data_IF_802967459295
#
_entry.id   IF_802967459295
#
_cell.length_a   1.000
_cell.length_b   1.000
_cell.length_c   1.000
_cell.angle_alpha   90.00
_cell.angle_beta   90.00
_cell.angle_gamma   90.00
#
_symmetry.space_group_name_H-M   'P 1'
#
loop_
_entity.id
_entity.type
_entity.pdbx_description
1 polymer ?
#
# COMPACT_ATOMS: atom_id res chain seq x y z
N UNK A 1 -8.05 -18.16 21.97
CA UNK A 1 -7.88 -16.62 22.38
C UNK A 1 -7.40 -15.45 21.04
N UNK A 2 -8.12 -15.05 20.65
CA UNK A 2 -7.99 -13.82 19.67
C UNK A 2 -7.01 -12.82 20.22
N UNK A 3 -6.10 -12.13 20.04
CA UNK A 3 -5.47 -10.98 20.09
C UNK A 3 -5.42 -9.99 18.76
N UNK A 4 -5.85 -8.61 19.09
CA UNK A 4 -5.60 -7.73 18.27
C UNK A 4 -4.61 -6.28 18.48
N UNK A 5 -3.60 -6.49 17.89
CA UNK A 5 -2.79 -5.36 18.46
C UNK A 5 -2.59 -4.11 17.32
N UNK A 6 -2.87 -2.92 17.88
CA UNK A 6 -3.41 -1.81 17.05
C UNK A 6 -3.86 -0.69 17.86
N UNK A 7 -3.90 0.52 17.24
CA UNK A 7 -4.41 1.71 18.02
C UNK A 7 -6.05 1.65 18.61
N UNK A 8 -6.22 1.72 19.42
CA UNK A 8 -7.73 1.45 19.96
C UNK A 8 -8.52 2.05 19.51
N UNK A 9 -8.33 3.65 18.55
CA UNK A 9 -9.48 4.39 18.53
C UNK A 9 -9.12 4.36 16.92
N UNK A 10 -8.53 3.46 16.38
CA UNK A 10 -8.57 3.28 14.91
C UNK A 10 -10.21 2.47 14.31
N UNK A 11 -10.33 3.07 13.18
CA UNK A 11 -11.52 2.48 12.66
C UNK A 11 -11.20 0.97 11.99
N UNK A 12 -9.78 0.32 11.84
CA UNK A 12 -9.79 -1.04 11.91
C UNK A 12 -9.86 -1.87 12.90
N UNK A 13 -9.32 -1.43 13.71
CA UNK A 13 -9.57 -1.88 15.84
C UNK A 13 -11.58 -1.86 15.75
N UNK A 14 -12.08 -0.92 15.69
CA UNK A 14 -13.46 -0.62 16.34
C UNK A 14 -14.37 -1.46 14.72
N UNK A 15 -13.99 -1.40 13.43
CA UNK A 15 -14.60 -2.80 13.04
C UNK A 15 -14.10 -4.00 13.12
N UNK A 16 -13.12 -4.57 13.24
CA UNK A 16 -12.53 -5.70 13.62
C UNK A 16 -13.15 -6.34 14.99
N UNK A 17 -13.19 -5.41 16.29
CA UNK A 17 -14.28 -5.68 17.15
C UNK A 17 -15.52 -5.99 17.35
N UNK A 18 -16.16 -5.31 16.16
CA UNK A 18 -17.82 -5.38 15.76
C UNK A 18 -17.74 -6.61 15.16
N UNK A 19 -17.20 -6.86 14.10
CA UNK A 19 -16.99 -8.35 13.34
C UNK A 19 -16.91 -9.23 14.38
N UNK A 20 -16.16 -9.24 15.43
CA UNK A 20 -15.98 -10.26 16.51
C UNK A 20 -17.14 -10.53 17.14
N UNK A 21 -17.89 -9.56 17.62
CA UNK A 21 -19.12 -9.17 18.16
C UNK A 21 -20.26 -10.17 17.67
N UNK A 22 -20.13 -9.96 16.19
CA UNK A 22 -21.30 -10.76 15.27
C UNK A 22 -21.16 -12.07 15.30
N UNK A 23 -19.94 -12.65 15.27
CA UNK A 23 -19.38 -13.55 15.64
C UNK A 23 -19.65 -14.52 16.96
N UNK A 24 -19.63 -13.52 17.83
CA UNK A 24 -19.46 -14.44 19.39
C UNK A 24 -18.09 -14.43 20.08
N UNK A 25 -17.21 -13.95 19.03
CA UNK A 25 -15.67 -14.12 19.50
C UNK A 25 -15.26 -12.72 20.62
N UNK A 26 -14.53 -13.59 21.86
CA UNK A 26 -13.57 -12.88 22.46
C UNK A 26 -12.57 -12.32 21.77
N UNK A 27 -12.16 -10.98 21.88
CA UNK A 27 -11.23 -10.28 21.38
C UNK A 27 -10.24 -9.37 22.25
N UNK A 28 -8.95 -9.89 22.86
CA UNK A 28 -7.89 -9.06 23.61
C UNK A 28 -7.47 -7.91 22.62
N UNK A 29 -7.70 -6.76 22.80
CA UNK A 29 -7.26 -5.58 22.04
C UNK A 29 -5.82 -4.91 23.09
N UNK A 30 -4.86 -4.50 22.41
CA UNK A 30 -3.63 -4.00 23.00
C UNK A 30 -3.01 -3.33 22.13
N UNK A 31 -2.77 -2.00 22.44
CA UNK A 31 -1.95 -1.22 21.94
C UNK A 31 -0.44 -1.71 21.36
N UNK A 32 0.21 -1.12 20.21
CA UNK A 32 1.73 -1.24 20.42
C UNK A 32 2.62 -1.25 21.47
N UNK A 33 2.46 -0.02 22.26
CA UNK A 33 3.55 -0.42 23.65
C UNK A 33 3.09 -1.27 24.31
N UNK A 34 2.24 -1.60 24.19
CA UNK A 34 1.28 -2.97 25.47
C UNK A 34 1.50 -4.57 25.10
N UNK A 35 1.37 -3.97 23.95
CA UNK A 35 2.32 -5.71 23.05
C UNK A 35 3.53 -5.83 23.45
N UNK A 36 4.39 -5.36 23.34
CA UNK A 36 5.88 -4.68 23.88
C UNK A 36 6.17 -5.82 25.32
N UNK A 37 5.35 -5.17 26.10
CA UNK A 37 5.13 -5.23 27.95
C UNK A 37 4.38 -6.64 27.89
N UNK A 38 3.30 -6.77 27.27
CA UNK A 38 2.81 -8.44 27.14
C UNK A 38 3.32 -9.31 27.03
N UNK A 39 3.18 -10.39 27.88
CA UNK A 39 3.73 -12.15 28.02
C UNK A 39 2.79 -12.63 26.64
N UNK A 40 2.73 -12.33 25.44
CA UNK A 40 2.56 -12.97 24.26
C UNK A 40 3.18 -14.66 24.02
N UNK A 41 2.36 -15.70 24.80
CA UNK A 41 3.34 -16.61 24.66
C UNK A 41 2.31 -18.01 24.35
N UNK A 42 0.90 -17.42 23.38
CA UNK A 42 0.01 -18.48 23.08
C UNK A 42 -1.11 -17.79 22.22
N UNK A 43 -1.67 -18.37 21.19
CA UNK A 43 -3.07 -17.36 20.88
C UNK A 43 -2.72 -17.07 19.07
N UNK A 44 -3.96 -16.50 18.79
CA UNK A 44 -4.17 -16.02 17.31
C UNK A 44 -3.53 -14.49 17.23
N UNK A 45 -2.63 -13.84 16.75
CA UNK A 45 -2.50 -12.49 16.65
C UNK A 45 -2.45 -11.83 15.32
N UNK A 46 -3.42 -10.65 15.16
CA UNK A 46 -3.68 -10.01 14.12
C UNK A 46 -2.83 -8.55 14.43
N UNK A 47 -1.87 -8.15 13.83
CA UNK A 47 -1.29 -6.74 14.04
C UNK A 47 -2.10 -5.91 12.93
N UNK A 48 -2.48 -4.67 13.10
CA UNK A 48 -3.10 -3.86 12.56
C UNK A 48 -1.32 -2.44 12.28
N UNK A 49 -1.35 -1.88 11.66
CA UNK A 49 -0.52 -0.55 11.42
C UNK A 49 -0.55 0.46 12.95
N UNK A 50 0.67 1.06 13.17
CA UNK A 50 0.28 2.40 14.32
C UNK A 50 0.06 3.32 13.55
N UNK A 51 -0.57 4.62 14.25
CA UNK A 51 -1.14 5.82 13.60
C UNK A 51 0.26 6.84 14.21
N UNK A 52 0.84 7.93 13.14
CA UNK A 52 1.30 8.73 13.69
C UNK A 52 1.11 9.97 13.09
N UNK A 53 1.39 11.09 14.29
CA UNK A 53 0.92 12.50 13.77
C UNK A 53 2.07 13.56 13.00
N UNK A 54 2.96 12.63 12.72
CA UNK A 54 3.91 13.36 11.60
C UNK A 54 3.46 13.69 10.45
N UNK A 55 3.82 14.61 9.99
CA UNK A 55 3.32 15.10 8.70
C UNK A 55 4.25 15.26 7.38
N UNK A 56 5.55 15.50 8.15
CA UNK A 56 7.21 16.05 7.45
C UNK A 56 7.64 14.73 6.72
N UNK A 57 7.29 14.61 5.20
CA UNK A 57 7.98 13.79 4.46
C UNK A 57 9.26 13.46 4.27
N UNK A 58 10.41 13.88 5.01
CA UNK A 58 11.69 13.92 4.99
C UNK A 58 11.82 12.45 6.09
N UNK A 59 10.61 12.09 7.02
CA UNK A 59 10.54 11.72 7.83
C UNK A 59 9.77 9.99 7.61
N UNK A 60 9.55 10.20 6.70
CA UNK A 60 8.47 9.06 6.68
C UNK A 60 9.28 7.33 6.65
N UNK A 61 10.55 7.58 5.98
CA UNK A 61 11.58 6.40 6.10
C UNK A 61 11.77 5.62 7.64
N UNK A 62 12.13 6.89 8.55
CA UNK A 62 12.27 6.69 9.76
C UNK A 62 11.12 5.99 10.86
N UNK A 63 10.03 6.98 10.43
CA UNK A 63 8.83 5.91 10.97
C UNK A 63 8.74 4.42 10.45
N UNK A 64 8.70 4.22 9.32
CA UNK A 64 9.06 3.01 8.83
C UNK A 64 9.58 2.58 9.43
N UNK A 65 10.84 2.52 9.75
CA UNK A 65 11.97 1.56 10.04
C UNK A 65 11.42 1.67 11.76
N UNK A 66 10.93 2.37 12.52
CA UNK A 66 10.40 1.77 13.75
C UNK A 66 9.35 1.15 14.15
N UNK A 67 8.57 1.14 13.03
CA UNK A 67 7.61 0.48 13.07
C UNK A 67 8.29 -1.31 12.22
N UNK A 68 9.04 -1.50 11.85
CA UNK A 68 10.01 -2.31 11.19
C UNK A 68 10.54 -2.70 12.72
N UNK A 69 11.28 -2.10 13.54
CA UNK A 69 11.72 -2.87 14.96
C UNK A 69 10.48 -3.14 15.74
N UNK A 70 9.86 -2.92 16.15
CA UNK A 70 8.58 -3.18 16.56
C UNK A 70 8.28 -4.70 15.89
N UNK A 71 8.01 -4.80 14.45
CA UNK A 71 7.79 -6.44 13.85
C UNK A 71 8.56 -7.47 14.45
N UNK A 72 9.61 -6.62 14.35
CA UNK A 72 11.13 -7.52 14.70
C UNK A 72 11.09 -8.34 16.15
N UNK A 73 10.66 -7.35 17.02
CA UNK A 73 10.65 -7.94 18.28
C UNK A 73 9.20 -9.03 18.24
N UNK A 74 8.43 -8.06 17.66
CA UNK A 74 7.15 -9.26 17.51
C UNK A 74 7.25 -10.40 17.17
N UNK A 75 8.00 -10.45 16.25
CA UNK A 75 8.04 -11.74 15.35
C UNK A 75 8.81 -12.67 16.29
N UNK A 76 10.14 -12.42 16.96
CA UNK A 76 10.90 -13.20 18.17
C UNK A 76 10.02 -13.78 18.85
N UNK A 77 8.74 -13.84 19.21
CA UNK A 77 8.01 -14.01 20.17
C UNK A 77 7.18 -15.25 19.90
N UNK A 78 7.84 -16.45 20.94
CA UNK A 78 7.80 -17.96 20.46
C UNK A 78 6.30 -18.42 20.57
N UNK A 79 5.45 -19.08 20.14
CA UNK A 79 3.98 -20.12 20.71
C UNK A 79 3.24 -19.17 19.92
N UNK A 80 3.48 -17.86 18.99
CA UNK A 80 2.39 -17.09 18.73
C UNK A 80 1.73 -17.22 17.70
N UNK A 81 0.91 -17.82 17.38
CA UNK A 81 0.14 -17.64 16.01
C UNK A 81 -0.22 -16.46 15.04
N UNK A 82 -0.34 -16.41 14.17
CA UNK A 82 0.01 -15.09 13.41
C UNK A 82 -0.92 -14.88 12.42
N UNK A 83 -1.83 -14.12 12.26
CA UNK A 83 -3.23 -13.95 10.79
C UNK A 83 -1.65 -13.45 9.48
N UNK A 84 -1.33 -12.80 10.21
CA UNK A 84 0.26 -12.25 8.94
C UNK A 84 1.36 -12.29 10.07
N UNK A 85 2.21 -13.29 9.92
CA UNK A 85 3.49 -13.20 11.07
C UNK A 85 4.31 -11.81 10.55
N UNK A 86 4.99 -11.01 11.33
CA UNK A 86 6.01 -9.98 11.54
C UNK A 86 6.62 -10.55 10.15
N UNK A 87 7.49 -11.04 9.74
CA UNK A 87 8.21 -10.91 9.42
C UNK A 87 8.16 -10.59 7.76
N UNK A 88 7.04 -11.57 7.42
CA UNK A 88 6.56 -10.92 6.45
C UNK A 88 5.61 -9.39 6.07
N UNK A 89 5.18 -9.40 6.99
CA UNK A 89 4.66 -7.90 6.86
C UNK A 89 5.65 -6.81 6.82
N UNK A 90 7.24 -7.03 7.46
CA UNK A 90 8.76 -6.71 6.83
C UNK A 90 8.66 -6.61 5.77
N UNK A 91 8.58 -7.48 5.05
CA UNK A 91 8.70 -7.60 3.63
C UNK A 91 8.48 -6.81 2.52
N UNK A 92 6.76 -7.03 3.22
CA UNK A 92 6.00 -5.91 2.08
C UNK A 92 6.13 -4.72 2.61
N UNK A 93 6.58 -3.90 3.75
CA UNK A 93 6.50 -2.94 4.31
C UNK A 93 7.57 -2.09 3.36
N UNK A 94 8.72 -2.74 2.96
CA UNK A 94 9.73 -2.41 2.37
C UNK A 94 9.43 -2.76 0.75
N UNK A 95 9.40 -1.62 0.16
CA UNK A 95 8.55 -1.74 -1.53
C UNK A 95 9.74 -1.96 -2.51
N UNK A 96 11.00 -1.61 -2.03
CA UNK A 96 12.05 -1.97 -2.82
C UNK A 96 12.15 -3.72 -2.89
N UNK A 97 12.14 -4.57 -1.58
CA UNK A 97 12.12 -5.69 -1.27
C UNK A 97 10.73 -6.42 -2.35
N UNK A 98 10.26 -5.96 -1.64
CA UNK A 98 8.64 -6.43 -2.60
C UNK A 98 8.68 -6.34 -4.00
N UNK A 99 9.12 -5.28 -4.50
CA UNK A 99 9.36 -5.05 -6.23
C UNK A 99 10.32 -6.01 -6.71
N UNK A 100 11.24 -6.39 -6.07
CA UNK A 100 12.61 -7.03 -6.36
C UNK A 100 12.18 -8.67 -6.28
N UNK A 101 11.58 -9.08 -5.70
CA UNK A 101 11.12 -10.16 -5.39
C UNK A 101 9.87 -10.83 -6.70
N UNK A 102 9.30 -9.71 -6.59
CA UNK A 102 7.94 -9.77 -8.15
C UNK A 102 8.38 -9.96 -9.44
N UNK A 103 9.80 -8.99 -9.09
CA UNK A 103 10.31 -9.11 -10.29
C UNK A 103 11.04 -10.84 -10.96
N UNK A 104 11.89 -11.23 -9.27
CA UNK A 104 12.43 -11.86 -9.74
C UNK A 104 11.86 -13.34 -10.07
N UNK A 105 10.46 -13.62 -9.58
CA UNK A 105 9.39 -14.67 -10.18
C UNK A 105 8.88 -14.33 -11.41
N UNK A 106 8.94 -13.39 -12.10
CA UNK A 106 7.99 -12.92 -13.06
C UNK A 106 6.95 -12.25 -13.19
N UNK A 107 6.77 -11.88 -11.80
CA UNK A 107 5.47 -10.95 -11.79
C UNK A 107 5.29 -9.85 -12.20
N UNK A 108 4.28 -9.39 -13.13
CA UNK A 108 4.17 -8.13 -14.02
C UNK A 108 4.23 -7.15 -12.76
N UNK A 109 4.60 -6.22 -13.08
CA UNK A 109 4.97 -4.91 -12.44
C UNK A 109 5.21 -4.03 -12.87
N UNK A 110 5.13 -2.26 -12.64
CA UNK A 110 5.75 -1.26 -13.45
C UNK A 110 6.50 -1.48 -13.77
N UNK A 111 7.35 -1.21 -14.68
CA UNK A 111 9.51 -1.30 -14.87
C UNK A 111 10.27 -0.07 -14.20
N UNK A 112 10.97 -1.02 -13.44
CA UNK A 112 12.16 -0.26 -12.52
C UNK A 112 12.68 0.26 -13.16
N UNK A 113 12.66 2.01 -12.96
CA UNK A 113 13.29 2.91 -13.29
C UNK A 113 14.88 2.84 -13.01
N UNK A 114 14.58 3.28 -11.33
CA UNK A 114 16.01 3.37 -10.85
C UNK A 114 15.31 3.10 -8.95
N UNK A 115 16.47 3.00 -8.21
CA UNK A 115 16.45 2.88 -6.90
C UNK A 115 17.45 4.27 -5.86
N UNK A 116 16.84 4.16 -4.96
CA UNK A 116 18.07 5.24 -4.42
C UNK A 116 18.68 6.48 -5.09
N UNK A 117 17.94 6.90 -5.89
CA UNK A 117 18.23 8.18 -6.45
C UNK A 117 18.43 9.44 -5.64
N UNK A 118 19.46 10.12 -5.66
CA UNK A 118 19.92 11.23 -4.52
C UNK A 118 19.44 12.44 -4.89
N UNK A 119 19.02 12.86 -5.91
CA UNK A 119 18.77 14.22 -6.50
C UNK A 119 18.00 14.47 -7.72
N UNK A 120 17.33 15.35 -8.22
CA UNK A 120 16.69 15.56 -9.53
C UNK A 120 17.44 15.21 -10.67
N UNK A 121 18.60 16.34 -10.29
CA UNK A 121 19.85 16.17 -11.69
C UNK A 121 19.76 14.38 -11.60
N UNK A 122 19.87 13.85 -11.13
CA UNK A 122 20.40 12.17 -11.44
C UNK A 122 19.20 11.68 -11.85
N UNK A 123 18.01 12.11 -11.32
CA UNK A 123 16.99 11.49 -11.55
C UNK A 123 16.70 11.47 -13.51
N UNK A 124 17.00 12.89 -13.74
CA UNK A 124 16.77 13.46 -14.85
C UNK A 124 17.54 12.82 -16.44
N UNK A 125 18.93 12.86 -15.22
CA UNK A 125 20.30 11.87 -16.48
C UNK A 125 19.51 10.50 -16.65
N UNK A 126 19.21 9.49 -15.28
CA UNK A 126 18.40 8.34 -15.62
C UNK A 126 17.13 8.25 -16.56
N UNK A 127 16.22 8.81 -16.26
CA UNK A 127 14.76 9.20 -17.25
C UNK A 127 15.38 9.51 -18.75
N UNK A 128 16.14 10.53 -19.11
CA UNK A 128 16.91 10.70 -20.34
C UNK A 128 18.08 9.24 -20.88
N UNK A 129 18.79 8.99 -20.19
CA UNK A 129 19.21 7.68 -20.61
C UNK A 129 18.28 6.23 -21.02
N UNK A 130 17.03 6.34 -19.84
CA UNK A 130 16.45 5.11 -20.09
C UNK A 130 15.03 5.56 -21.34
N UNK A 131 15.01 6.38 -21.55
CA UNK A 131 13.97 7.10 -22.76
C UNK A 131 12.82 7.43 -21.91
N UNK A 132 12.40 7.21 -20.68
CA UNK A 132 11.16 7.99 -19.82
C UNK A 132 10.95 8.80 -19.36
N UNK A 133 9.72 9.43 -20.10
CA UNK A 133 9.54 10.66 -19.90
C UNK A 133 8.69 10.98 -18.38
N UNK A 134 8.09 9.98 -18.10
CA UNK A 134 7.12 9.81 -16.56
C UNK A 134 7.35 8.59 -15.68
N UNK A 135 7.61 9.34 -14.35
CA UNK A 135 7.77 8.05 -13.51
C UNK A 135 7.04 8.56 -12.39
N UNK A 136 6.88 7.16 -11.31
CA UNK A 136 6.17 7.05 -9.84
C UNK A 136 7.65 7.42 -9.15
N UNK A 137 7.73 8.20 -8.21
CA UNK A 137 9.28 8.19 -7.25
C UNK A 137 8.44 7.83 -5.55
N UNK A 138 8.57 7.31 -5.15
CA UNK A 138 8.18 6.54 -3.98
C UNK A 138 8.91 6.24 -2.84
N UNK A 139 8.99 6.68 -1.62
CA UNK A 139 9.68 6.06 -0.65
C UNK A 139 9.97 5.08 -0.09
N UNK A 140 11.07 3.98 0.27
CA UNK A 140 10.70 2.95 0.56
C UNK A 140 9.93 2.29 1.30
N UNK A 141 9.81 2.66 2.87
CA UNK A 141 8.73 2.00 3.65
C UNK A 141 7.44 3.04 3.51
N UNK A 142 6.59 4.19 2.79
CA UNK A 142 5.62 4.95 2.56
C UNK A 142 4.68 4.27 3.07
N UNK A 143 3.53 4.76 3.45
CA UNK A 143 2.00 4.17 3.59
C UNK A 143 1.32 5.12 2.83
N UNK A 144 -0.01 4.73 2.67
CA UNK A 144 -1.45 5.13 2.33
C UNK A 144 -0.70 6.62 1.25
N UNK A 145 0.25 6.83 0.36
CA UNK A 145 0.75 7.59 -0.49
C UNK A 145 1.33 8.49 0.00
N UNK A 146 1.92 8.29 0.65
CA UNK A 146 2.72 9.57 1.66
C UNK A 146 3.79 9.67 0.95
N UNK A 147 4.84 10.94 0.57
CA UNK A 147 5.95 10.94 -0.21
C UNK A 147 5.80 10.73 -1.69
N UNK A 148 4.79 10.32 -1.81
CA UNK A 148 4.27 9.43 -3.55
C UNK A 148 4.04 10.54 -4.28
N UNK A 149 4.93 10.93 -5.52
CA UNK A 149 5.43 11.74 -6.59
C UNK A 149 5.29 10.98 -8.02
N UNK A 150 3.94 11.73 -8.79
CA UNK A 150 3.81 11.27 -9.91
C UNK A 150 4.42 12.63 -11.23
N UNK A 151 5.54 12.00 -11.69
CA UNK A 151 6.35 13.39 -12.42
C UNK A 151 6.22 13.21 -14.29
N UNK A 152 5.91 14.08 -15.00
CA UNK A 152 5.71 13.65 -15.85
C UNK A 152 6.91 14.95 -16.29
N UNK A 153 8.18 14.32 -17.14
CA UNK A 153 9.45 15.78 -17.51
C UNK A 153 9.52 15.27 -19.52
N UNK A 154 9.19 16.27 -19.84
CA UNK A 154 9.34 16.04 -21.13
C UNK A 154 10.70 16.12 -21.72
N UNK A 155 11.33 15.18 -22.89
CA UNK A 155 12.73 15.19 -23.24
C UNK A 155 13.44 16.91 -23.02
N UNK A 156 12.49 17.92 -23.60
CA UNK A 156 13.33 19.22 -23.95
C UNK A 156 13.77 19.85 -22.93
N UNK A 157 13.44 18.91 -21.52
CA UNK A 157 13.42 20.19 -20.30
C UNK A 157 12.69 21.12 -19.31
N UNK A 158 11.73 21.45 -21.03
CA UNK A 158 11.19 22.66 -20.68
C UNK A 158 9.91 22.58 -20.00
N UNK A 159 8.85 21.70 -20.24
CA UNK A 159 8.02 20.86 -19.94
C UNK A 159 8.20 19.88 -18.98
N UNK A 160 7.21 20.17 -17.86
CA UNK A 160 7.10 19.42 -16.57
C UNK A 160 6.20 19.67 -15.86
N UNK A 161 5.91 18.21 -15.36
CA UNK A 161 4.86 18.19 -13.82
C UNK A 161 4.57 17.56 -12.94
N UNK A 162 4.37 17.54 -12.26
CA UNK A 162 4.23 17.19 -10.79
C UNK A 162 3.17 16.40 -10.05
N UNK A 163 2.78 15.59 -9.52
CA UNK A 163 1.81 15.61 -9.42
C UNK A 163 1.86 14.72 -7.45
N UNK A 164 1.47 15.14 -6.31
CA UNK A 164 1.75 14.97 -5.21
C UNK A 164 0.53 15.10 -4.36
N UNK A 165 0.51 14.23 -2.93
CA UNK A 165 -0.06 14.98 -1.96
C UNK A 165 0.75 15.75 -0.99
N UNK A 166 1.79 16.01 -1.14
CA UNK A 166 2.85 17.17 -0.75
C UNK A 166 1.70 18.36 -0.51
N UNK A 167 2.00 19.05 0.22
CA UNK A 167 2.23 20.52 0.39
C UNK A 167 3.31 21.61 0.57
N UNK A 168 3.53 22.25 0.00
CA UNK A 168 4.71 23.41 -0.03
C UNK A 168 4.65 24.15 1.00
N UNK A 169 5.25 24.31 2.33
CA UNK A 169 5.30 26.00 2.87
C UNK A 169 6.53 26.07 3.39
N UNK A 170 6.83 27.31 2.84
CA UNK A 170 8.57 27.67 2.52
C UNK A 170 9.45 26.65 1.85
N UNK A 171 10.69 26.27 2.96
CA UNK A 171 11.37 25.12 2.66
C UNK A 171 11.05 23.28 3.16
N UNK A 172 9.52 24.02 3.93
CA UNK A 172 9.00 22.85 4.73
C UNK A 172 8.11 22.03 3.85
N UNK A 173 8.33 20.37 3.60
CA UNK A 173 7.09 20.08 3.19
C UNK A 173 6.48 18.79 3.91
N UNK A 174 5.14 19.18 3.49
CA UNK A 174 4.12 18.10 4.64
C UNK A 174 3.20 17.03 3.69
N UNK A 175 2.80 15.75 4.46
CA UNK A 175 2.35 15.18 3.81
C UNK A 175 0.52 15.72 3.51
N UNK A 176 -0.64 15.58 3.06
CA UNK A 176 -1.55 16.08 2.66
C UNK A 176 -2.68 15.37 2.60
N UNK A 177 -3.68 15.77 2.77
CA UNK A 177 -4.89 14.63 1.91
C UNK A 177 -5.73 14.79 0.57
N UNK A 178 -4.73 16.08 0.02
CA UNK A 178 -5.07 16.42 -1.39
C UNK A 178 -4.34 16.62 -2.56
N UNK A 179 -4.07 15.43 -3.42
CA UNK A 179 -3.41 16.25 -4.62
C UNK A 179 -3.45 17.00 -5.18
N UNK A 180 -1.83 17.95 -5.33
CA UNK A 180 -1.51 18.97 -5.83
C UNK A 180 -0.86 18.53 -7.05
N UNK A 181 -1.07 19.79 -8.38
CA UNK A 181 -0.11 19.77 -9.17
C UNK A 181 0.98 21.08 -9.20
N UNK A 182 2.00 20.62 -9.01
CA UNK A 182 2.95 21.60 -9.62
C UNK A 182 3.75 21.75 -10.37
N UNK A 183 4.20 23.01 -11.26
CA UNK A 183 4.29 23.47 -12.62
C UNK A 183 5.57 23.79 -12.75
N UNK A 184 6.21 24.90 -11.41
CA UNK A 184 7.15 25.95 -11.15
C UNK A 184 7.89 24.77 -11.46
N UNK A 185 9.50 24.70 -11.85
CA UNK A 185 10.85 24.25 -11.75
C UNK A 185 11.33 24.57 -10.17
N UNK A 186 11.06 25.51 -9.23
CA UNK A 186 11.33 25.58 -8.08
C UNK A 186 10.66 24.42 -7.41
N UNK A 187 9.87 24.48 -7.10
CA UNK A 187 8.39 23.44 -6.38
C UNK A 187 8.68 22.18 -6.60
N UNK A 188 8.84 22.05 -8.05
CA UNK A 188 8.95 20.29 -8.37
C UNK A 188 10.39 20.14 -7.93
N UNK A 189 11.46 20.90 -8.07
CA UNK A 189 12.85 20.48 -7.67
C UNK A 189 13.04 19.81 -6.10
N UNK A 190 12.11 21.27 -5.75
CA UNK A 190 12.11 21.38 -3.78
C UNK A 190 11.52 19.87 -3.52
N UNK A 191 10.24 19.18 -3.80
CA UNK A 191 9.77 18.18 -3.64
C UNK A 191 10.17 17.40 -3.90
N UNK A 192 10.72 16.74 -4.87
CA UNK A 192 11.80 15.96 -5.60
C UNK A 192 12.92 15.87 -4.35
N UNK A 193 13.67 16.36 -4.65
CA UNK A 193 14.97 16.34 -3.82
C UNK A 193 15.14 16.38 -2.30
N UNK A 194 13.27 16.85 -1.54
CA UNK A 194 13.14 16.38 -0.57
C UNK A 194 12.97 15.03 -0.24
N UNK A 195 11.93 14.74 -0.88
CA UNK A 195 11.86 13.28 -1.12
C UNK A 195 12.32 11.87 -1.61
N UNK A 196 14.16 12.33 -2.26
CA UNK A 196 15.06 11.94 -2.68
C UNK A 196 16.12 11.53 -1.83
N UNK A 197 15.85 12.79 -0.72
CA UNK A 197 17.08 12.29 0.54
C UNK A 197 16.65 11.21 1.56
N UNK A 198 15.34 10.42 1.01
CA UNK A 198 15.13 9.04 1.97
C UNK A 198 15.63 8.10 0.58
N UNK A 199 15.68 6.89 1.32
CA UNK A 199 15.83 5.02 0.11
C UNK A 199 14.28 5.94 -0.32
N UNK A 200 14.57 5.22 -1.77
CA UNK A 200 13.27 5.47 -2.94
C UNK A 200 13.02 4.07 -4.02
N UNK A 201 12.18 4.38 -4.47
CA UNK A 201 11.84 3.65 -5.71
C UNK A 201 11.40 4.57 -6.93
N UNK A 202 11.81 4.35 -8.05
CA UNK A 202 11.25 5.09 -9.06
C UNK A 202 10.84 3.93 -10.38
N UNK A 203 9.85 4.44 -10.49
CA UNK A 203 9.12 3.29 -11.57
C UNK A 203 8.47 3.79 -12.42
N UNK A 204 8.49 3.12 -13.42
CA UNK A 204 7.71 3.93 -15.33
C UNK A 204 6.26 3.98 -14.34
N UNK A 205 5.80 4.92 -14.89
CA UNK A 205 4.69 6.18 -15.01
C UNK A 205 3.58 4.94 -16.19
N UNK A 206 2.80 3.92 -16.13
CA UNK A 206 2.53 3.37 -16.81
C UNK A 206 0.71 3.91 -17.44
N UNK A 207 0.45 4.27 -18.34
CA UNK A 207 -0.90 4.81 -18.68
C UNK A 207 -2.27 3.63 -18.11
N UNK A 208 -3.29 4.41 -17.24
CA UNK A 208 -4.00 3.70 -16.81
C UNK A 208 -5.09 3.32 -17.33
N UNK A 209 -5.76 2.33 -17.74
CA UNK A 209 -7.46 2.70 -18.23
C UNK A 209 -8.44 3.34 -17.57
N UNK A 210 -9.15 4.31 -17.95
CA UNK A 210 -10.43 4.89 -17.50
C UNK A 210 -12.07 4.45 -17.41
N UNK A 211 -12.75 5.09 -16.60
CA UNK A 211 -14.31 4.70 -16.17
C UNK A 211 -14.47 5.81 -16.43
N UNK A 212 -15.76 6.36 -17.24
CA UNK A 212 -16.05 7.79 -16.78
C UNK A 212 -14.84 9.26 -17.10
N UNK A 213 -14.25 9.24 -17.99
CA UNK A 213 -13.02 10.23 -17.95
C UNK A 213 -12.48 9.91 -16.69
N UNK A 214 -12.08 9.32 -15.74
CA UNK A 214 -11.42 8.61 -14.75
C UNK A 214 -10.51 7.84 -14.67
N UNK A 215 -9.41 7.46 -14.56
CA UNK A 215 -8.28 6.26 -14.56
C UNK A 215 -8.55 6.09 -13.16
N UNK A 216 -8.58 4.57 -12.98
CA UNK A 216 -8.60 3.85 -12.15
C UNK A 216 -7.52 2.87 -11.97
N UNK A 217 -7.28 2.45 -10.57
CA UNK A 217 -6.90 0.70 -10.19
C UNK A 217 -7.55 0.05 -9.24
N UNK A 218 -7.04 -1.14 -9.23
CA UNK A 218 -8.44 -2.16 -8.36
C UNK A 218 -7.58 -2.10 -6.97
N UNK A 219 -7.95 -2.31 -5.99
CA UNK A 219 -7.61 -3.22 -4.52
C UNK A 219 -8.25 -4.25 -4.59
N UNK A 220 -7.46 -5.40 -4.47
CA UNK A 220 -8.15 -6.53 -4.09
C UNK A 220 -7.56 -7.02 -2.88
N UNK A 221 -8.62 -7.69 -2.01
CA UNK A 221 -8.05 -8.16 -0.66
C UNK A 221 -8.08 -9.59 -1.21
N UNK A 222 -7.17 -10.52 -0.50
CA UNK A 222 -7.02 -11.97 -0.58
C UNK A 222 -6.68 -12.17 0.52
N UNK A 223 -6.96 -13.41 0.86
CA UNK A 223 -7.03 -14.12 1.96
C UNK A 223 -6.46 -15.49 2.04
N UNK A 224 -5.66 -16.30 2.74
CA UNK A 224 -5.37 -17.82 2.72
C UNK A 224 -5.83 -17.92 0.98
N UNK A 225 -4.92 -17.50 0.10
CA UNK A 225 -5.08 -17.35 -1.19
C UNK A 225 -5.94 -17.04 -2.15
N UNK A 226 -7.39 -16.88 -1.16
CA UNK A 226 -8.81 -16.58 -2.63
C UNK A 226 -9.13 -15.26 -2.11
N UNK A 227 -9.37 -15.05 -3.59
CA UNK A 227 -10.28 -13.38 -3.48
C UNK A 227 -11.23 -13.02 -2.92
N UNK A 228 -11.50 -12.68 -1.76
CA UNK A 228 -12.82 -11.88 -1.00
C UNK A 228 -13.53 -10.97 -1.26
N UNK A 229 -12.21 -9.70 -1.52
CA UNK A 229 -13.11 -8.70 -2.27
C UNK A 229 -12.57 -8.02 -3.48
N UNK A 230 -13.11 -7.26 -4.10
CA UNK A 230 -12.88 -6.66 -5.22
C UNK A 230 -13.43 -4.99 -5.28
N UNK A 231 -12.39 -3.77 -5.25
CA UNK A 231 -13.12 -2.56 -5.32
C UNK A 231 -12.17 -1.71 -6.34
N UNK A 232 -13.03 -0.89 -6.86
CA UNK A 232 -11.80 0.18 -8.25
C UNK A 232 -12.26 1.57 -7.71
N UNK A 233 -11.02 1.59 -7.50
CA UNK A 233 -10.47 3.23 -7.05
C UNK A 233 -10.18 4.35 -7.86
N UNK A 234 -11.20 5.50 -8.03
CA UNK A 234 -10.93 6.18 -8.93
C UNK A 234 -10.18 7.33 -8.97
N UNK A 235 -9.91 7.88 -10.13
CA UNK A 235 -9.40 9.79 -9.75
C UNK A 235 -9.21 10.22 -10.79
N UNK A 236 -9.48 11.24 -11.04
CA UNK A 236 -9.05 12.79 -11.85
C UNK A 236 -7.62 12.99 -12.42
N UNK A 237 -6.70 12.22 -11.24
CA UNK A 237 -5.08 12.79 -10.87
C UNK A 237 -4.74 11.02 -11.41
N UNK A 238 -3.12 10.62 -11.60
CA UNK A 238 -2.67 9.82 -11.43
C UNK A 238 -2.54 8.83 -9.85
N UNK A 239 -2.46 9.82 -9.25
CA UNK A 239 -2.68 8.93 -8.00
C UNK A 239 -4.40 8.28 -6.69
N UNK A 240 -4.53 7.35 -7.61
CA UNK A 240 -6.08 6.73 -7.01
C UNK A 240 -6.17 6.40 -5.75
N UNK A 241 -5.37 6.81 -4.79
CA UNK A 241 -5.67 6.09 -3.09
C UNK A 241 -6.71 7.16 -2.54
N UNK A 242 -7.74 6.12 -1.91
CA UNK A 242 -8.71 6.81 -1.79
C UNK A 242 -9.01 7.24 -0.41
N UNK A 243 -7.64 7.18 0.13
CA UNK A 243 -7.33 8.18 1.33
C UNK A 243 -6.86 9.91 0.94
N UNK A 244 -6.90 10.11 -0.81
CA UNK A 244 -6.73 11.36 -1.15
C UNK A 244 -7.90 11.77 -1.86
N UNK A 245 -9.42 11.98 -1.18
CA UNK A 245 -10.71 11.89 -1.29
C UNK A 245 -10.88 11.44 -2.77
N UNK A 246 -10.42 10.41 -3.36
CA UNK A 246 -10.93 9.29 -4.65
C UNK A 246 -12.02 8.69 -4.63
N UNK A 247 -12.61 8.54 -5.30
CA UNK A 247 -13.87 7.46 -5.34
C UNK A 247 -13.74 6.41 -5.40
N UNK A 248 -14.44 5.37 -4.83
CA UNK A 248 -14.35 3.88 -5.12
C UNK A 248 -15.96 4.48 -6.01
N UNK A 249 -15.60 2.77 -6.39
CA UNK A 249 -16.52 2.06 -7.44
C UNK A 249 -17.10 0.81 -7.41
N UNK A 250 -17.53 0.02 -7.45
CA UNK A 250 -18.38 -1.51 -7.59
C UNK A 250 -17.20 -2.03 -8.58
N UNK A 251 -16.71 -3.54 -8.39
CA UNK A 251 -16.08 -4.34 -9.21
C UNK A 251 -16.78 -4.01 -10.72
N UNK A 252 -18.36 -4.22 -10.34
CA UNK A 252 -18.64 -5.06 -11.72
C UNK A 252 -19.03 -3.89 -12.76
N UNK A 253 -18.82 -2.63 -12.00
CA UNK A 253 -18.94 -1.91 -13.17
C UNK A 253 -18.43 -0.75 -14.09
N UNK A 254 -17.32 -2.25 -13.89
CA UNK A 254 -15.95 -2.13 -15.13
C UNK A 254 -16.32 -3.02 -16.28
N UNK A 255 -17.94 -4.04 -16.30
CA UNK A 255 -17.69 -4.95 -17.24
C UNK A 255 -16.81 -5.40 -18.04
N UNK A 256 -15.72 -5.84 -17.09
CA UNK A 256 -15.12 -6.58 -17.42
C UNK A 256 -14.91 -8.59 -18.35
N UNK A 257 -14.41 -8.98 -19.39
CA UNK A 257 -14.99 -10.22 -19.26
C UNK A 257 -14.62 -11.04 -18.15
N UNK A 258 -15.08 -12.67 -17.83
CA UNK A 258 -15.04 -13.41 -16.76
C UNK A 258 -13.50 -13.84 -16.93
N UNK A 259 -13.07 -13.77 -18.41
CA UNK A 259 -11.35 -14.20 -18.68
C UNK A 259 -11.07 -13.10 -17.99
N UNK A 260 -10.76 -11.83 -17.81
CA UNK A 260 -10.48 -10.78 -17.58
C UNK A 260 -10.33 -10.89 -15.90
N UNK A 261 -11.53 -10.91 -15.43
CA UNK A 261 -11.39 -11.18 -14.14
C UNK A 261 -10.27 -12.49 -13.34
N UNK A 262 -10.62 -13.62 -14.17
CA UNK A 262 -9.76 -14.92 -13.96
C UNK A 262 -8.11 -14.32 -14.23
N UNK A 263 -7.92 -13.67 -15.36
CA UNK A 263 -6.56 -13.18 -15.36
C UNK A 263 -5.92 -12.58 -13.94
N UNK A 264 -6.87 -11.39 -13.71
CA UNK A 264 -6.24 -10.33 -12.82
C UNK A 264 -6.46 -10.75 -11.35
N UNK A 265 -7.65 -12.26 -10.72
CA UNK A 265 -7.20 -12.75 -9.44
C UNK A 265 -6.05 -13.63 -9.72
N UNK A 266 -5.86 -14.61 -10.83
CA UNK A 266 -4.36 -15.44 -11.07
C UNK A 266 -3.30 -15.22 -10.44
N UNK A 267 -3.24 -13.51 -10.83
CA UNK A 267 -1.80 -12.76 -10.79
C UNK A 267 -1.64 -12.34 -9.64
N UNK A 268 -3.00 -12.10 -8.89
CA UNK A 268 -3.47 -11.90 -7.50
C UNK A 268 -2.45 -12.81 -6.45
N UNK A 269 -3.15 -13.78 -6.69
CA UNK A 269 -2.93 -15.17 -5.74
C UNK A 269 -1.16 -15.71 -6.49
N UNK A 270 -1.03 -15.47 -7.39
CA UNK A 270 0.77 -15.85 -8.13
C UNK A 270 1.35 -15.05 -7.12
N UNK A 271 1.26 -13.74 -6.86
CA UNK A 271 1.82 -12.98 -5.99
C UNK A 271 1.84 -12.97 -4.74
N UNK A 272 0.64 -13.54 -4.09
CA UNK A 272 0.75 -14.47 -3.16
C UNK A 272 1.34 -15.37 -2.28
N UNK A 273 1.31 -16.18 -3.37
CA UNK A 273 2.82 -17.12 -3.06
C UNK A 273 4.12 -17.13 -2.94
N UNK A 274 4.41 -15.90 -3.58
CA UNK A 274 5.55 -15.42 -2.77
C UNK A 274 6.24 -15.04 -1.38
N UNK A 275 4.68 -14.88 -1.04
CA UNK A 275 5.20 -14.00 0.77
C UNK A 275 3.86 -15.17 1.18
N UNK A 276 4.84 -16.80 1.76
CA UNK A 276 4.26 -17.58 2.47
C UNK A 276 3.99 -17.38 4.10
N UNK A 277 4.38 -16.55 4.30
CA UNK A 277 3.82 -15.78 5.87
C UNK A 277 2.73 -14.93 5.92
N UNK A 278 2.24 -14.32 4.67
CA UNK A 278 1.27 -13.15 4.75
C UNK A 278 -0.42 -13.70 4.12
N UNK A 279 -1.14 -14.07 5.08
CA UNK A 279 -2.59 -14.76 4.96
C UNK A 279 -3.21 -13.89 3.85
N UNK A 280 -3.28 -12.73 4.90
CA UNK A 280 -4.15 -11.32 4.70
C UNK A 280 -3.50 -10.46 3.89
N UNK A 281 -3.84 -9.83 2.59
CA UNK A 281 -3.30 -8.64 1.88
C UNK A 281 -4.31 -7.81 0.98
N UNK A 282 -3.99 -6.74 0.89
CA UNK A 282 -4.39 -5.38 0.02
C UNK A 282 -3.87 -5.34 -1.02
N UNK A 283 -4.10 -5.88 -2.44
CA UNK A 283 -2.80 -5.84 -3.31
C UNK A 283 -3.49 -4.62 -4.21
N UNK A 284 -2.78 -3.82 -4.86
CA UNK A 284 -3.27 -3.05 -5.35
C UNK A 284 -2.96 -3.12 -6.82
N UNK A 285 -3.58 -3.19 -7.91
CA UNK A 285 -3.85 -3.79 -9.31
C UNK A 285 -3.51 -2.97 -10.14
N UNK A 286 -2.83 -1.96 -11.10
CA UNK A 286 -3.21 -1.51 -12.46
C UNK A 286 -3.95 -2.29 -13.75
N UNK A 287 -4.72 -1.45 -14.07
CA UNK A 287 -5.15 -2.26 -15.69
C UNK A 287 -4.80 -0.82 -16.51
N UNK A 288 -3.86 -1.48 -17.55
CA UNK A 288 -3.41 -0.53 -18.58
C UNK A 288 -4.39 0.04 -19.25
N UNK A 289 -3.96 0.97 -20.15
CA UNK A 289 -5.56 1.23 -21.70
C UNK A 289 -5.88 0.04 -22.71
N UNK A 290 -4.70 -1.31 -22.67
CA UNK A 290 -5.34 -2.35 -22.91
C UNK A 290 -5.68 -3.34 -21.50
N UNK A 291 -6.13 -3.71 -20.58
CA UNK A 291 -6.45 -3.91 -19.86
C UNK A 291 -5.63 -4.82 -19.28
N UNK A 292 -4.01 -4.33 -19.60
CA UNK A 292 -3.25 -5.73 -19.13
C UNK A 292 -2.93 -5.01 -17.45
N UNK A 293 -3.05 -6.34 -16.83
CA UNK A 293 -2.83 -6.38 -15.23
C UNK A 293 -1.50 -5.90 -15.12
N UNK A 294 -0.91 -5.19 -13.80
CA UNK A 294 0.31 -4.85 -13.49
C UNK A 294 -0.18 -4.83 -11.43
N UNK A 295 1.06 -5.82 -10.87
CA UNK A 295 0.91 -5.05 -9.17
C UNK A 295 1.67 -3.90 -9.10
N UNK A 296 0.99 -2.94 -8.49
CA UNK A 296 1.44 -1.92 -7.97
C UNK A 296 2.10 -2.19 -6.62
N UNK A 297 1.67 -2.56 -5.61
CA UNK A 297 2.00 -3.02 -4.51
C UNK A 297 1.07 -3.88 -3.96
N UNK A 298 1.82 -4.26 -2.79
CA UNK A 298 0.88 -5.40 -1.68
C UNK A 298 1.45 -5.12 -0.40
N UNK A 299 0.04 -4.78 0.02
CA UNK A 299 -0.32 -4.12 1.50
C UNK A 299 -0.89 -5.40 2.33
N UNK A 300 0.54 -5.69 3.31
CA UNK A 300 0.21 -6.68 3.99
C UNK A 300 -1.54 -6.73 5.50
N UNK A 301 -1.30 -5.37 5.40
CA UNK A 301 -2.77 -4.90 6.38
C UNK A 301 -3.44 -3.81 5.13
N UNK A 302 -3.71 -3.81 4.31
CA UNK A 302 -4.54 -3.64 3.26
C UNK A 302 -6.19 -4.05 3.13
N UNK A 303 -6.39 -4.33 4.37
CA UNK A 303 -8.27 -4.72 4.77
C UNK A 303 -9.47 -3.72 4.93
N UNK A 304 -8.85 -2.98 4.87
CA UNK A 304 -10.06 -1.52 5.47
C UNK A 304 -10.27 -1.17 4.08
N UNK A 305 -11.76 -1.51 4.09
CA UNK A 305 -12.51 -1.14 2.89
C UNK A 305 -13.69 -0.79 3.54
N UNK A 306 -14.14 0.71 3.22
CA UNK A 306 -15.32 1.59 3.83
C UNK A 306 -16.48 0.56 2.74
N UNK A 307 -16.60 0.71 1.67
CA UNK A 307 -17.61 -0.14 1.50
C UNK A 307 -18.21 -1.56 2.18
N UNK A 308 -17.37 -2.24 2.21
CA UNK A 308 -17.59 -3.38 2.99
C UNK A 308 -17.65 -3.13 4.56
N UNK A 309 -17.17 -2.25 5.09
CA UNK A 309 -17.11 -2.69 6.60
C UNK A 309 -18.29 -1.41 7.28
N UNK A 310 -18.44 -0.49 6.32
CA UNK A 310 -19.95 0.35 6.86
C UNK A 310 -20.96 -0.48 6.05
N UNK A 311 -21.23 -1.62 5.50
CA UNK A 311 -22.59 -2.26 5.28
C UNK A 311 -22.51 -4.10 6.24
N UNK A 312 -22.09 -4.85 5.56
CA UNK A 312 -21.69 -6.01 6.19
C UNK A 312 -20.62 -6.42 6.83
N UNK A 313 -19.16 -5.97 6.88
CA UNK A 313 -18.30 -6.19 7.55
C UNK A 313 -17.90 -7.41 7.05
N UNK A 314 -17.85 -7.66 5.68
CA UNK A 314 -17.22 -9.39 5.70
C UNK A 314 -15.99 -9.74 5.51
N UNK A 315 -14.87 -8.78 5.27
CA UNK A 315 -13.63 -9.13 5.44
C UNK A 315 -13.41 -8.91 6.41
N UNK A 316 -13.64 -8.64 7.38
CA UNK A 316 -13.44 -8.63 8.73
C UNK A 316 -13.67 -10.39 9.48
N UNK A 317 -15.24 -10.44 9.30
CA UNK A 317 -16.04 -11.07 9.17
C UNK A 317 -15.27 -12.67 9.16
N UNK A 318 -14.78 -12.63 7.74
CA UNK A 318 -13.33 -13.83 6.94
C UNK A 318 -12.41 -13.87 8.02
N UNK A 319 -11.39 -12.46 8.12
CA UNK A 319 -10.41 -12.41 9.17
C UNK A 319 -10.68 -13.60 10.17
N UNK A 320 -11.87 -13.31 10.89
CA UNK A 320 -11.67 -13.98 12.26
C UNK A 320 -11.77 -15.41 11.88
N UNK A 321 -12.94 -15.82 10.66
CA UNK A 321 -13.35 -17.02 10.68
C UNK A 321 -12.22 -17.79 10.19
N UNK A 322 -10.66 -17.32 9.32
CA UNK A 322 -9.62 -17.80 9.03
C UNK A 322 -8.61 -18.02 10.34
N UNK A 323 -8.97 -17.08 11.47
CA UNK A 323 -7.81 -16.78 12.66
C UNK A 323 -8.83 -18.45 13.05
N UNK A 324 -10.07 -18.38 13.49
CA UNK A 324 -10.49 -19.96 14.09
C UNK A 324 -9.90 -20.97 13.76
N UNK A 325 -10.01 -21.25 12.59
CA UNK A 325 -9.21 -22.54 11.93
C UNK A 325 -7.30 -22.76 12.61
N UNK A 326 -7.15 -21.72 12.25
CA UNK A 326 -5.83 -21.47 13.29
C UNK A 326 -5.62 -22.27 14.38
N UNK A 327 -6.64 -22.31 15.25
CA UNK A 327 -6.82 -22.56 16.22
C UNK A 327 -6.84 -24.00 17.06
N UNK A 328 -6.92 -24.70 15.62
CA UNK A 328 -7.21 -26.51 15.88
C UNK A 328 -5.40 -26.95 14.90
#
# INVERSE_FOLDING_TARGET
MITLIGPRQSKRTHYFMQAAAVLGESVTALTHPQALDASLTSGIVKIDPPVHSETDIRKINAIGLDYIHFLQNMAARPGVTWLNHPAGLIQLLDKKRCKRRLLEHGIPTPPLVAEDVKSFAQLTAIMQEKKVASVFIKPSLGSGAAGVIALRHHPDGIKQVLYSAIAVSGQQLFNSKKIQQYRQKEDIRLIIDGVLQQENLVEQWLPKASVKRKTYDLRIVCLDGEIIWRVVRTSSQPITNLHLQNQAYRFESLELSAAKVTEIDTLCQNAMRLFPDIRLAGIDVLLTTSLTPYIIEINGQGDLIYQDAQQNNLIYQAQIRAMRKLNV
#
